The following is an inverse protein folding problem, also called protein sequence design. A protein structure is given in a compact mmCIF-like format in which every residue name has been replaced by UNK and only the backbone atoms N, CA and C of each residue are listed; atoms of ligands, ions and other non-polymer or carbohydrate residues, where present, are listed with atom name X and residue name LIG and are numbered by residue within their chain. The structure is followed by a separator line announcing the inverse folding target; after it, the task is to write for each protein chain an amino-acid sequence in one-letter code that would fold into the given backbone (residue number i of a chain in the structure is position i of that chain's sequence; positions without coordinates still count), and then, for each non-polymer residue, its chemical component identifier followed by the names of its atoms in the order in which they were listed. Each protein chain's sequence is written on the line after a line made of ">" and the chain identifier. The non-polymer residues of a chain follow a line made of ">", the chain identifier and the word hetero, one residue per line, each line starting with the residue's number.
data_IF_730582068574
#
_entry.id   IF_730582068574
#
_cell.length_a   1.000
_cell.length_b   1.000
_cell.length_c   1.000
_cell.angle_alpha   90.00
_cell.angle_beta   90.00
_cell.angle_gamma   90.00
#
_symmetry.space_group_name_H-M   'P 1'
#
loop_
_entity.id
_entity.type
_entity.pdbx_description
1 polymer ?
#
# COMPACT_ATOMS: atom_id res chain seq x y z
N UNK A 1 -11.32 -9.31 27.66
CA UNK A 1 -11.74 -7.63 27.31
C UNK A 1 -12.75 -7.87 25.83
N UNK A 2 -13.36 -6.81 25.44
CA UNK A 2 -14.36 -6.96 24.68
C UNK A 2 -13.81 -6.64 23.23
N UNK A 3 -13.74 -7.29 22.52
CA UNK A 3 -13.49 -7.06 20.88
C UNK A 3 -14.49 -5.73 20.22
N UNK A 4 -15.92 -5.92 20.99
CA UNK A 4 -16.08 -4.28 20.14
C UNK A 4 -15.73 -3.49 20.49
N UNK A 5 -15.42 -2.95 21.91
CA UNK A 5 -15.06 -2.14 22.46
C UNK A 5 -14.08 -1.32 22.11
N UNK A 6 -13.07 -2.13 21.54
CA UNK A 6 -11.65 -1.78 20.97
C UNK A 6 -12.46 -0.95 19.35
N UNK A 7 -13.01 -1.90 18.89
CA UNK A 7 -13.41 -0.73 17.60
C UNK A 7 -14.11 0.29 17.55
N UNK A 8 -15.14 -0.14 18.61
CA UNK A 8 -15.93 1.60 18.56
C UNK A 8 -14.87 2.58 18.84
N UNK A 9 -14.15 2.27 19.98
CA UNK A 9 -12.84 3.45 20.56
C UNK A 9 -11.86 3.87 19.12
N UNK A 10 -11.40 2.85 18.40
CA UNK A 10 -10.80 2.49 17.05
C UNK A 10 -11.66 3.94 16.01
N UNK A 11 -12.89 4.07 15.91
CA UNK A 11 -13.60 4.07 15.14
C UNK A 11 -13.61 5.79 15.87
N UNK A 12 -13.87 6.16 17.20
CA UNK A 12 -14.15 7.34 17.45
C UNK A 12 -12.42 8.55 17.06
N UNK A 13 -11.58 7.90 17.24
CA UNK A 13 -9.97 8.26 16.58
C UNK A 13 -10.56 9.49 15.42
N UNK A 14 -11.06 8.58 14.03
CA UNK A 14 -11.11 8.52 12.87
C UNK A 14 -11.78 9.84 12.77
N UNK A 15 -12.50 10.54 13.40
CA UNK A 15 -13.52 11.94 13.60
C UNK A 15 -12.50 13.14 13.44
N UNK A 16 -11.63 13.35 14.15
CA UNK A 16 -10.55 14.08 14.05
C UNK A 16 -9.65 14.64 12.74
N UNK A 17 -10.13 14.60 11.59
CA UNK A 17 -8.98 14.54 10.49
C UNK A 17 -9.71 16.14 10.10
N UNK A 18 -8.95 16.94 10.75
CA UNK A 18 -8.96 18.54 10.21
C UNK A 18 -8.23 19.00 9.07
N UNK A 19 -8.98 18.94 7.84
CA UNK A 19 -8.43 18.83 6.77
C UNK A 19 -8.42 20.81 6.78
N UNK A 20 -7.78 21.75 6.33
CA UNK A 20 -7.41 23.05 6.14
C UNK A 20 -7.52 23.30 5.08
N UNK A 21 -7.88 24.65 4.61
CA UNK A 21 -7.40 25.11 3.38
C UNK A 21 -5.92 25.60 2.94
N UNK A 22 -5.10 25.23 1.96
CA UNK A 22 -3.63 25.57 1.23
C UNK A 22 -3.81 26.18 0.44
N UNK A 23 -3.19 26.82 0.33
CA UNK A 23 -2.44 28.38 -0.66
C UNK A 23 -1.28 27.48 -1.25
N UNK A 24 -1.37 27.53 -2.09
CA UNK A 24 0.32 27.17 -2.87
C UNK A 24 0.57 28.32 -3.89
N UNK A 25 1.12 28.85 -3.63
CA UNK A 25 2.47 29.98 -4.32
C UNK A 25 2.75 29.16 -5.55
N UNK A 26 3.17 30.08 -6.26
CA UNK A 26 4.12 29.62 -7.92
C UNK A 26 5.00 29.23 -7.66
N UNK A 27 6.11 29.37 -6.59
CA UNK A 27 7.01 29.21 -6.53
C UNK A 27 6.87 27.87 -5.45
N UNK A 28 6.01 27.16 -5.69
CA UNK A 28 5.74 26.06 -4.60
C UNK A 28 5.57 26.01 -3.25
N UNK A 29 5.94 27.23 -2.57
CA UNK A 29 5.51 27.32 -1.31
C UNK A 29 4.42 27.05 -0.71
N UNK A 30 3.72 26.42 0.11
CA UNK A 30 2.31 26.13 0.91
C UNK A 30 2.17 27.21 2.18
N UNK A 31 1.19 27.63 2.43
CA UNK A 31 0.65 28.74 3.03
C UNK A 31 -0.60 27.68 3.60
N UNK A 32 -0.92 27.35 4.98
CA UNK A 32 -1.77 26.75 5.63
C UNK A 32 -2.55 27.57 5.93
N UNK A 33 -4.37 27.44 5.41
CA UNK A 33 -5.07 28.86 5.71
C UNK A 33 -6.40 28.27 5.92
N UNK A 34 -7.19 29.48 6.54
CA UNK A 34 -8.65 29.84 6.27
C UNK A 34 -8.87 30.40 5.33
N UNK A 35 -9.65 30.14 3.89
CA UNK A 35 -9.74 31.13 2.72
C UNK A 35 -10.63 32.11 3.18
N UNK A 36 -11.21 33.28 3.42
CA UNK A 36 -12.62 33.80 3.37
C UNK A 36 -13.06 34.30 2.22
N UNK A 37 -12.26 34.58 1.29
CA UNK A 37 -12.47 35.48 -0.12
C UNK A 37 -11.99 35.41 -1.27
N UNK A 38 -12.13 35.12 -2.09
CA UNK A 38 -11.54 34.53 -3.42
C UNK A 38 -11.97 36.22 -4.57
N UNK A 39 -11.32 37.52 -4.52
CA UNK A 39 -12.11 38.73 -5.44
C UNK A 39 -11.55 38.47 -6.47
N UNK A 40 -10.90 39.10 -7.57
CA UNK A 40 -10.40 39.42 -8.81
C UNK A 40 -8.66 39.08 -9.17
N UNK A 41 -8.72 39.86 -8.00
CA UNK A 41 -6.84 39.90 -8.22
C UNK A 41 -6.77 39.53 -6.61
N UNK A 42 -7.10 39.57 -5.50
CA UNK A 42 -6.83 38.97 -3.78
C UNK A 42 -7.23 38.00 -3.59
N UNK A 43 -7.00 37.26 -3.14
CA UNK A 43 -7.24 36.42 -1.85
C UNK A 43 -7.03 36.95 -0.29
N UNK A 44 -8.16 36.73 0.35
CA UNK A 44 -8.51 37.02 1.74
C UNK A 44 -8.37 35.66 2.52
N UNK A 45 -7.33 35.40 3.39
CA UNK A 45 -6.93 34.41 4.21
C UNK A 45 -7.07 34.89 6.11
N UNK A 46 -6.79 34.06 6.64
CA UNK A 46 -6.00 33.79 7.84
C UNK A 46 -5.35 32.47 7.75
N UNK A 47 -4.13 32.99 9.02
CA UNK A 47 -3.31 31.81 8.98
C UNK A 47 -4.19 30.50 9.66
N UNK A 48 -3.83 29.20 9.24
CA UNK A 48 -4.47 28.06 10.07
C UNK A 48 -4.16 28.03 11.70
N UNK A 49 -3.32 28.59 12.25
CA UNK A 49 -2.42 28.26 13.34
C UNK A 49 -2.86 29.98 14.25
N UNK A 50 -3.49 30.50 13.33
CA UNK A 50 -4.15 31.75 14.34
C UNK A 50 -5.34 32.55 13.65
N UNK A 51 -6.37 31.76 13.89
CA UNK A 51 -7.89 31.52 13.56
C UNK A 51 -8.23 33.01 13.89
N UNK A 52 -8.36 33.85 14.87
CA UNK A 52 -8.52 34.76 15.76
C UNK A 52 -7.88 36.07 15.26
N UNK A 53 -6.58 35.98 14.70
CA UNK A 53 -5.48 36.96 14.05
C UNK A 53 -6.12 37.97 12.73
N UNK A 54 -5.36 38.76 12.50
CA UNK A 54 -5.51 39.68 11.45
C UNK A 54 -6.08 38.73 9.94
N UNK A 55 -6.95 39.40 9.28
CA UNK A 55 -7.11 38.73 7.73
C UNK A 55 -5.86 39.25 7.01
N UNK A 56 -4.98 38.44 6.23
CA UNK A 56 -4.11 38.47 5.01
C UNK A 56 -4.22 38.57 4.04
N UNK A 57 -3.76 39.51 2.73
CA UNK A 57 -3.99 39.06 1.49
C UNK A 57 -3.08 38.75 0.69
N UNK A 58 -2.97 37.81 -0.46
CA UNK A 58 -2.27 37.84 -1.40
C UNK A 58 -2.50 38.05 -2.92
N UNK A 59 -1.78 38.41 -3.72
CA UNK A 59 -2.49 38.23 -5.14
C UNK A 59 -2.80 36.82 -5.70
N UNK A 60 -3.85 37.24 -6.47
CA UNK A 60 -4.40 35.69 -7.04
C UNK A 60 -3.24 35.60 -7.95
N UNK A 61 -2.13 36.58 -8.50
CA UNK A 61 -1.08 36.57 -9.39
C UNK A 61 -0.52 35.44 -9.04
N UNK A 62 0.07 35.66 -7.75
CA UNK A 62 1.39 34.81 -6.97
C UNK A 62 0.73 33.56 -6.46
N UNK A 63 -0.60 32.79 -6.35
CA UNK A 63 -1.19 31.84 -7.02
C UNK A 63 -0.95 31.00 -7.68
N UNK A 64 -0.17 29.66 -7.65
CA UNK A 64 -0.94 28.46 -8.25
C UNK A 64 -2.11 27.92 -8.13
N UNK A 65 -2.64 28.15 -6.98
CA UNK A 65 -3.71 27.28 -6.52
C UNK A 65 -3.88 27.45 -5.25
N UNK A 66 -5.60 27.26 -4.60
CA UNK A 66 -6.46 26.56 -3.21
C UNK A 66 -6.72 25.16 -3.47
N UNK A 67 -6.15 24.36 -2.56
CA UNK A 67 -6.82 23.50 -1.63
C UNK A 67 -7.43 23.46 -0.70
N UNK A 68 -8.76 23.45 -1.13
CA UNK A 68 -9.99 24.05 0.22
C UNK A 68 -10.16 22.52 1.20
N UNK A 69 -10.20 22.27 2.47
CA UNK A 69 -10.51 21.76 3.10
C UNK A 69 -11.73 20.54 2.99
N UNK A 70 -12.56 21.06 1.62
CA UNK A 70 -13.23 19.29 0.95
C UNK A 70 -12.81 19.28 -0.15
N UNK A 71 -11.31 18.92 -0.20
CA UNK A 71 -10.83 18.48 -1.39
C UNK A 71 -11.30 19.29 -2.74
N UNK A 72 -11.66 20.16 -2.63
CA UNK A 72 -12.05 21.22 -4.18
C UNK A 72 -10.89 21.45 -4.90
N UNK A 73 -10.64 22.08 -5.28
CA UNK A 73 -9.35 22.64 -5.82
C UNK A 73 -9.52 23.89 -6.84
N UNK A 74 -9.30 25.21 -7.06
CA UNK A 74 -9.15 26.44 -7.52
C UNK A 74 -8.19 26.62 -7.97
N UNK A 75 -7.38 26.74 -9.26
CA UNK A 75 -6.05 26.97 -9.64
C UNK A 75 -6.18 28.24 -10.74
N UNK A 76 -5.23 28.90 -10.68
CA UNK A 76 -4.87 30.82 -11.08
C UNK A 76 -3.79 30.37 -12.21
N UNK A 77 -4.11 30.60 -13.58
CA UNK A 77 -3.18 30.76 -14.74
C UNK A 77 -3.03 31.95 -14.81
N UNK A 78 -1.60 32.10 -14.28
CA UNK A 78 -0.70 33.70 -14.72
C UNK A 78 -0.26 33.75 -15.54
N UNK A 79 -1.29 33.67 -16.77
CA UNK A 79 -1.61 34.52 -18.14
C UNK A 79 -1.50 35.79 -18.24
N UNK A 80 -0.29 36.46 -18.09
CA UNK A 80 0.35 37.95 -18.17
C UNK A 80 -0.29 38.48 -19.81
N UNK A 81 -1.62 38.94 -20.21
CA UNK A 81 -2.38 39.34 -21.19
C UNK A 81 -1.83 40.48 -21.33
N UNK A 82 -0.57 40.74 -22.66
CA UNK A 82 -0.49 41.60 -23.27
C UNK A 82 -1.70 41.92 -24.27
N UNK A 83 -2.11 43.42 -24.73
CA UNK A 83 -3.60 43.64 -25.69
C UNK A 83 -2.55 43.85 -26.80
N UNK A 84 -2.99 43.77 -27.79
CA UNK A 84 -3.43 43.78 -29.19
C UNK A 84 -4.17 42.85 -30.51
N UNK A 85 -5.65 43.50 -30.92
CA UNK A 85 -5.90 43.31 -32.51
C UNK A 85 -6.33 42.18 -33.13
N UNK A 86 -7.59 41.83 -32.79
CA UNK A 86 -9.02 41.89 -34.31
C UNK A 86 -8.28 40.78 -35.26
N UNK A 87 -9.38 40.19 -35.32
CA UNK A 87 -10.24 39.39 -36.13
C UNK A 87 -9.85 38.68 -37.56
N UNK A 88 -10.71 37.27 -37.70
CA UNK A 88 -12.01 37.36 -38.56
C UNK A 88 -11.53 35.88 -38.43
N UNK A 89 -13.56 34.55 -38.80
CA UNK A 89 -14.71 35.05 -37.70
C UNK A 89 -15.40 33.67 -38.05
N UNK A 90 -16.54 33.24 -37.62
CA UNK A 90 -17.01 32.64 -37.93
C UNK A 90 -16.90 31.07 -38.09
N UNK A 91 -17.17 30.04 -37.62
CA UNK A 91 -18.46 29.26 -37.86
C UNK A 91 -19.15 28.49 -36.28
N UNK A 92 -20.10 28.11 -36.72
CA UNK A 92 -20.62 27.53 -34.69
C UNK A 92 -21.11 26.18 -34.51
N UNK A 93 -21.17 25.59 -32.91
CA UNK A 93 -22.10 24.20 -32.75
C UNK A 93 -20.92 22.97 -32.93
N UNK A 94 -19.96 22.99 -32.53
CA UNK A 94 -20.78 21.59 -31.37
C UNK A 94 -19.47 21.55 -29.95
N UNK A 95 -20.04 20.87 -28.92
CA UNK A 95 -19.23 21.55 -27.98
C UNK A 95 -19.06 20.13 -26.62
N UNK A 96 -17.62 20.47 -26.78
CA UNK A 96 -16.56 19.25 -25.38
C UNK A 96 -15.97 20.57 -24.55
N UNK A 97 -15.96 19.76 -23.08
CA UNK A 97 -15.09 20.73 -22.43
C UNK A 97 -13.58 20.21 -21.94
N UNK A 98 -13.20 21.19 -21.37
CA UNK A 98 -11.99 22.21 -21.50
C UNK A 98 -10.26 20.96 -21.41
N UNK A 99 -9.22 21.35 -22.18
CA UNK A 99 -7.95 20.74 -21.42
C UNK A 99 -7.01 21.07 -20.11
N UNK A 100 -8.02 20.38 -19.41
CA UNK A 100 -7.65 20.27 -17.57
C UNK A 100 -6.83 19.47 -17.35
N UNK A 101 -5.68 18.76 -18.85
CA UNK A 101 -4.27 18.23 -18.56
C UNK A 101 -3.38 18.28 -17.63
N UNK A 102 -3.73 18.45 -16.79
CA UNK A 102 -2.65 17.65 -15.91
C UNK A 102 -2.53 15.89 -16.20
N UNK A 103 -1.98 15.85 -17.01
CA UNK A 103 -1.94 14.35 -17.56
C UNK A 103 -2.59 13.39 -16.37
N UNK A 104 -3.54 12.23 -16.58
CA UNK A 104 -3.66 11.28 -16.25
C UNK A 104 -2.84 10.15 -16.64
N UNK A 105 -1.90 10.12 -16.24
CA UNK A 105 -1.19 8.84 -16.86
C UNK A 105 -1.14 7.46 -16.68
N UNK A 106 -2.22 6.90 -17.43
CA UNK A 106 -2.07 5.35 -16.98
C UNK A 106 -1.44 4.55 -17.29
N UNK A 107 -0.11 4.84 -16.73
CA UNK A 107 0.88 3.79 -17.03
C UNK A 107 0.77 3.02 -16.26
N UNK A 108 0.89 1.64 -17.12
CA UNK A 108 1.12 0.31 -16.13
C UNK A 108 2.41 0.32 -15.51
N UNK A 109 2.08 0.76 -14.30
CA UNK A 109 3.45 0.42 -13.59
C UNK A 109 3.90 -1.43 -13.56
N UNK A 110 4.76 -1.80 -14.05
CA UNK A 110 5.03 -2.80 -14.24
C UNK A 110 6.02 -3.11 -13.56
N UNK A 111 5.56 -3.88 -11.84
CA UNK A 111 6.32 -3.74 -10.63
C UNK A 111 6.96 -5.21 -10.37
N UNK A 112 7.99 -5.15 -10.33
CA UNK A 112 8.10 -7.19 -9.96
C UNK A 112 9.63 -7.07 -9.22
N UNK A 113 8.89 -7.31 -7.49
CA UNK A 113 9.43 -7.31 -6.13
C UNK A 113 9.58 -9.18 -6.45
N UNK A 114 10.78 -9.33 -5.91
CA UNK A 114 11.11 -10.30 -5.28
C UNK A 114 11.41 -10.65 -3.57
N UNK A 115 10.25 -11.01 -2.68
CA UNK A 115 10.20 -11.08 -1.82
C UNK A 115 11.27 -12.02 -0.49
N UNK A 116 11.24 -11.90 0.32
CA UNK A 116 11.96 -12.67 0.96
C UNK A 116 11.16 -12.44 2.94
N UNK A 117 10.44 -13.48 2.79
CA UNK A 117 9.57 -13.34 4.44
C UNK A 117 9.55 -14.56 5.25
N UNK A 118 10.03 -14.24 6.12
CA UNK A 118 9.92 -15.30 7.45
C UNK A 118 8.88 -15.23 8.42
N UNK A 119 8.10 -16.48 8.94
CA UNK A 119 6.82 -16.27 9.94
C UNK A 119 7.45 -17.09 11.48
N UNK A 120 6.69 -16.74 12.38
CA UNK A 120 6.67 -17.84 13.37
C UNK A 120 5.65 -17.98 13.59
N UNK A 121 4.78 -19.22 13.75
CA UNK A 121 3.52 -19.65 14.38
C UNK A 121 3.41 -20.75 15.04
N UNK A 122 2.61 -20.65 16.05
CA UNK A 122 1.78 -21.60 16.67
C UNK A 122 0.83 -22.39 15.92
N UNK A 123 0.52 -23.54 15.67
CA UNK A 123 -0.69 -23.86 15.64
C UNK A 123 -1.40 -24.31 17.06
N UNK A 124 -2.95 -24.38 17.05
CA UNK A 124 -3.60 -24.81 18.26
C UNK A 124 -3.62 -26.22 18.21
N UNK A 125 -3.65 -26.72 19.01
CA UNK A 125 -3.94 -28.23 19.01
C UNK A 125 -2.43 -29.25 19.37
N UNK A 126 -1.69 -28.87 18.84
CA UNK A 126 -0.61 -29.37 19.09
C UNK A 126 0.55 -28.34 19.55
N UNK A 127 1.28 -28.55 20.86
CA UNK A 127 2.56 -27.38 20.51
C UNK A 127 3.50 -27.69 19.75
N UNK A 128 3.25 -27.51 18.83
CA UNK A 128 3.64 -26.87 17.39
C UNK A 128 4.41 -25.67 17.14
N UNK A 129 5.75 -25.49 17.30
CA UNK A 129 6.44 -24.14 16.66
C UNK A 129 6.80 -24.26 14.99
N UNK A 130 6.52 -23.89 14.26
CA UNK A 130 6.44 -23.32 12.97
C UNK A 130 7.49 -22.17 12.90
N UNK A 131 8.36 -22.73 12.06
CA UNK A 131 9.16 -21.03 11.48
C UNK A 131 9.06 -21.57 9.92
N UNK A 132 8.66 -20.54 9.37
CA UNK A 132 8.73 -20.78 8.21
C UNK A 132 9.21 -19.38 6.97
N UNK A 133 10.23 -19.65 5.82
CA UNK A 133 10.81 -18.49 5.00
C UNK A 133 9.68 -18.72 3.40
N UNK A 134 8.94 -18.21 2.96
CA UNK A 134 8.59 -17.52 1.50
C UNK A 134 9.95 -16.93 0.66
N UNK A 135 9.94 -18.15 -0.08
CA UNK A 135 10.77 -16.61 -1.60
C UNK A 135 10.05 -16.55 -2.20
N UNK A 136 9.73 -15.55 -2.91
CA UNK A 136 8.46 -15.40 -3.52
C UNK A 136 8.85 -14.41 -5.00
N UNK A 137 8.83 -14.63 -6.55
CA UNK A 137 9.00 -13.79 -7.25
C UNK A 137 7.22 -13.69 -7.97
N UNK A 138 7.01 -11.93 -8.10
CA UNK A 138 5.89 -11.27 -8.07
C UNK A 138 5.96 -10.60 -9.41
N UNK A 139 4.69 -10.63 -10.47
CA UNK A 139 4.65 -9.54 -11.19
C UNK A 139 2.82 -9.30 -11.26
N UNK A 140 3.69 -7.82 -10.78
CA UNK A 140 2.17 -6.79 -10.57
C UNK A 140 1.76 -5.89 -11.82
N UNK A 141 1.02 -5.47 -12.27
CA UNK A 141 0.58 -4.78 -13.61
C UNK A 141 -0.65 -3.56 -13.22
N UNK A 142 -0.37 -3.11 -12.44
CA UNK A 142 -0.86 -1.78 -11.87
C UNK A 142 -1.30 -0.61 -12.42
N UNK A 143 -2.57 -0.32 -12.14
CA UNK A 143 -2.88 1.12 -13.35
C UNK A 143 -3.21 2.18 -11.62
N UNK A 144 -3.17 3.95 -12.09
CA UNK A 144 -2.65 4.87 -11.23
C UNK A 144 -3.97 5.24 -11.30
N UNK A 145 -4.96 5.43 -9.86
CA UNK A 145 -6.01 6.27 -9.56
C UNK A 145 -5.50 7.13 -8.92
N UNK A 146 -5.23 8.37 -9.01
CA UNK A 146 -5.28 9.32 -8.31
C UNK A 146 -4.11 9.08 -7.58
N UNK A 147 -4.37 9.16 -6.11
CA UNK A 147 -3.51 8.30 -5.07
C UNK A 147 -4.07 6.97 -4.54
N UNK A 148 -4.28 6.15 -5.39
CA UNK A 148 -4.41 4.98 -5.03
C UNK A 148 -3.88 3.66 -6.70
N UNK A 149 -3.44 2.51 -6.36
CA UNK A 149 -3.13 1.81 -7.83
C UNK A 149 -3.60 0.78 -6.85
N UNK A 150 -4.28 0.49 -8.26
CA UNK A 150 -5.20 -0.80 -8.40
C UNK A 150 -4.87 -1.96 -9.13
N UNK A 151 -4.51 -3.29 -9.75
CA UNK A 151 -4.20 -4.07 -10.58
C UNK A 151 -4.32 -5.15 -10.21
N UNK A 152 -3.59 -6.23 -11.00
CA UNK A 152 -3.16 -7.71 -10.96
C UNK A 152 -1.83 -8.11 -10.83
N UNK A 153 -2.11 -9.09 -9.38
CA UNK A 153 -0.63 -9.77 -9.19
C UNK A 153 -0.23 -10.70 -9.61
N UNK A 154 0.68 -11.50 -10.05
CA UNK A 154 0.59 -12.74 -10.53
C UNK A 154 2.02 -13.24 -9.41
N UNK A 155 2.37 -14.22 -8.39
CA UNK A 155 3.39 -14.36 -8.39
C UNK A 155 3.17 -16.24 -8.77
N UNK A 156 4.61 -16.14 -9.56
CA UNK A 156 4.68 -17.42 -11.17
C UNK A 156 6.60 -18.16 -10.25
N UNK A 157 6.88 -17.78 -9.14
CA UNK A 157 7.93 -18.63 -8.51
C UNK A 157 7.77 -18.59 -6.82
N UNK A 158 6.57 -18.96 -5.61
CA UNK A 158 6.51 -19.23 -4.23
C UNK A 158 7.46 -20.79 -4.26
N UNK A 159 8.75 -20.60 -3.48
CA UNK A 159 9.19 -21.67 -2.29
C UNK A 159 8.70 -21.17 -1.26
N UNK A 160 7.91 -21.89 -0.43
CA UNK A 160 7.85 -22.11 1.31
C UNK A 160 8.11 -23.07 1.36
N UNK A 161 9.39 -22.80 2.52
CA UNK A 161 9.93 -23.73 3.71
C UNK A 161 9.48 -24.14 5.25
N UNK A 162 9.02 -24.84 5.60
CA UNK A 162 8.52 -24.79 6.72
C UNK A 162 9.05 -26.05 7.95
N UNK A 163 9.81 -25.11 8.84
CA UNK A 163 10.15 -26.30 10.10
C UNK A 163 9.29 -26.22 10.89
N UNK A 164 8.67 -27.40 11.49
CA UNK A 164 7.99 -27.74 12.68
C UNK A 164 8.47 -28.58 13.86
N UNK A 165 8.56 -28.30 15.21
CA UNK A 165 9.00 -29.14 16.50
C UNK A 165 8.17 -28.94 17.33
N UNK A 166 7.23 -29.97 17.72
CA UNK A 166 6.37 -29.69 18.69
C UNK A 166 7.30 -29.43 20.36
N UNK A 167 6.91 -29.11 21.02
CA UNK A 167 7.46 -28.92 22.45
C UNK A 167 6.98 -29.22 23.51
N UNK A 168 6.78 -30.90 23.41
CA UNK A 168 6.71 -32.08 24.59
C UNK A 168 7.26 -32.19 25.90
N UNK A 169 7.24 -31.53 26.74
CA UNK A 169 7.45 -31.20 28.17
C UNK A 169 7.50 -32.61 28.87
N UNK A 170 6.96 -33.82 28.82
CA UNK A 170 6.79 -35.25 29.34
C UNK A 170 7.31 -36.36 28.28
N UNK A 171 8.01 -37.33 28.78
CA UNK A 171 8.88 -38.50 28.23
C UNK A 171 7.49 -39.47 27.90
N UNK A 172 6.07 -38.84 28.00
CA UNK A 172 5.31 -39.85 27.40
C UNK A 172 4.42 -39.53 25.61
N UNK A 173 4.79 -37.98 25.39
CA UNK A 173 4.34 -38.10 23.87
C UNK A 173 5.61 -38.02 22.92
N UNK A 174 4.94 -38.57 21.54
CA UNK A 174 6.27 -38.74 20.83
C UNK A 174 6.46 -37.32 20.26
N UNK A 175 7.92 -37.03 20.14
CA UNK A 175 8.25 -35.68 19.41
C UNK A 175 7.97 -35.82 17.99
N UNK A 176 7.52 -34.52 16.89
CA UNK A 176 7.03 -34.68 16.33
C UNK A 176 7.98 -33.48 15.14
N UNK A 177 8.82 -34.01 14.13
CA UNK A 177 9.43 -32.89 13.73
C UNK A 177 8.77 -32.67 12.21
N UNK A 178 8.68 -31.79 11.47
CA UNK A 178 7.84 -31.12 10.18
C UNK A 178 8.72 -31.17 9.08
N UNK A 179 9.31 -31.20 8.46
CA UNK A 179 9.88 -30.73 7.11
C UNK A 179 8.92 -30.77 5.84
N UNK A 180 8.08 -29.54 5.27
CA UNK A 180 7.67 -29.63 4.51
C UNK A 180 8.21 -28.53 3.68
N UNK A 181 8.19 -28.49 2.10
CA UNK A 181 8.32 -27.44 1.14
C UNK A 181 7.13 -27.31 0.72
N UNK A 182 6.55 -26.17 0.31
CA UNK A 182 5.54 -25.55 -0.77
C UNK A 182 5.68 -25.16 -1.78
N UNK A 183 5.68 -25.41 -3.34
CA UNK A 183 5.87 -24.89 -4.50
C UNK A 183 4.40 -24.22 -4.66
N UNK A 184 4.55 -23.32 -5.20
CA UNK A 184 3.07 -22.19 -5.95
C UNK A 184 3.40 -21.43 -6.84
N UNK A 185 2.35 -20.78 -6.96
CA UNK A 185 1.46 -19.93 -7.72
C UNK A 185 0.66 -19.25 -7.59
N UNK A 186 0.16 -17.87 -7.36
CA UNK A 186 -0.92 -16.92 -6.53
C UNK A 186 -1.10 -15.87 -7.44
N UNK A 187 -2.79 -15.79 -8.03
CA UNK A 187 -3.31 -14.91 -8.79
C UNK A 187 -4.24 -14.13 -7.86
N UNK A 188 -3.68 -13.03 -7.85
CA UNK A 188 -4.36 -11.47 -6.89
C UNK A 188 -5.01 -10.60 -7.44
N UNK A 189 -5.79 -9.94 -7.58
CA UNK A 189 -6.82 -8.62 -7.62
C UNK A 189 -5.89 -7.53 -6.38
N UNK A 190 -5.23 -6.92 -6.53
CA UNK A 190 -4.92 -5.97 -5.15
C UNK A 190 -4.52 -4.29 -5.54
N UNK A 191 -4.90 -3.60 -4.19
CA UNK A 191 -4.69 -2.64 -3.86
C UNK A 191 -3.83 -2.18 -3.27
N UNK A 192 -3.04 -0.72 -3.68
CA UNK A 192 -2.04 0.07 -2.60
C UNK A 192 -2.12 1.58 -2.59
N UNK A 193 -1.59 1.45 -1.34
CA UNK A 193 -2.18 2.89 -0.87
C UNK A 193 -0.90 3.84 -0.40
N UNK A 194 -0.22 4.61 -1.52
CA UNK A 194 1.27 5.00 -1.67
C UNK A 194 0.83 6.12 -0.41
N UNK A 195 0.66 6.06 0.86
CA UNK A 195 0.59 7.39 1.76
C UNK A 195 1.57 8.94 1.71
N UNK A 196 2.86 8.16 1.15
CA UNK A 196 3.75 9.01 1.10
C UNK A 196 3.70 10.42 -0.79
N UNK A 197 2.19 9.72 -1.13
CA UNK A 197 1.70 10.54 -2.03
C UNK A 197 0.77 11.86 -1.58
N UNK A 198 -0.49 10.80 -0.70
CA UNK A 198 -1.37 11.86 0.03
C UNK A 198 -0.85 12.99 0.73
N UNK A 199 0.50 13.18 1.53
CA UNK A 199 0.41 14.50 1.90
C UNK A 199 1.73 15.75 0.55
N UNK A 200 1.38 15.07 -0.65
CA UNK A 200 2.05 15.98 -2.04
C UNK A 200 3.33 15.70 -2.44
N UNK A 201 4.45 14.89 -1.33
CA UNK A 201 5.22 14.42 -1.75
C UNK A 201 5.55 13.37 -2.92
N UNK A 202 5.41 14.06 -3.81
CA UNK A 202 5.27 14.12 -5.23
C UNK A 202 6.53 13.10 -5.84
N UNK A 203 7.72 13.24 -5.20
CA UNK A 203 9.04 13.43 -5.74
C UNK A 203 9.46 12.17 -4.76
N UNK A 204 8.76 11.66 -3.82
CA UNK A 204 9.23 10.01 -2.90
C UNK A 204 8.74 9.46 -3.22
N UNK A 205 8.10 9.37 -4.68
CA UNK A 205 6.67 8.27 -5.01
C UNK A 205 7.36 6.77 -5.17
N UNK A 206 8.56 6.63 -4.89
CA UNK A 206 9.11 4.86 -4.38
C UNK A 206 9.66 4.64 -2.79
N UNK A 207 9.54 5.75 -2.15
CA UNK A 207 9.58 5.64 -0.79
C UNK A 207 8.74 5.75 0.69
N UNK A 208 8.93 5.72 1.52
CA UNK A 208 7.89 5.39 2.77
C UNK A 208 7.11 4.63 2.60
N UNK A 209 5.40 4.72 3.43
CA UNK A 209 4.95 3.53 3.47
C UNK A 209 3.76 3.24 2.80
N UNK A 210 3.87 2.08 2.09
CA UNK A 210 2.39 1.73 1.27
C UNK A 210 1.96 0.64 1.70
N UNK A 211 0.40 1.10 2.86
CA UNK A 211 -0.35 -0.14 2.74
C UNK A 211 -0.55 -0.89 1.48
N UNK A 212 -1.17 -2.01 1.85
CA UNK A 212 -1.69 -3.39 0.50
C UNK A 212 -2.67 -4.25 1.26
N UNK A 213 -3.39 -4.43 -0.10
CA UNK A 213 -4.37 -5.62 0.05
C UNK A 213 -4.27 -6.37 -1.34
N UNK A 214 -4.40 -7.83 -0.85
CA UNK A 214 -4.81 -8.65 -2.11
C UNK A 214 -5.63 -9.66 -1.76
N UNK A 215 -6.19 -10.16 -2.75
CA UNK A 215 -7.34 -10.94 -2.73
C UNK A 215 -7.90 -11.92 -3.68
N UNK A 216 -7.76 -13.18 -4.06
CA UNK A 216 -7.69 -14.26 -5.20
C UNK A 216 -7.38 -15.88 -4.79
N UNK A 217 -6.59 -16.48 -6.03
CA UNK A 217 -6.75 -17.65 -5.62
C UNK A 217 -5.01 -17.91 -5.23
N UNK A 218 -4.99 -19.14 -4.95
CA UNK A 218 -3.88 -19.79 -4.49
C UNK A 218 -3.51 -21.15 -4.88
N UNK A 219 -3.04 -21.70 -5.97
CA UNK A 219 -2.53 -23.20 -6.36
C UNK A 219 -0.95 -23.74 -5.39
N UNK A 220 -0.94 -24.15 -4.98
CA UNK A 220 0.07 -25.46 -3.85
C UNK A 220 0.25 -26.73 -4.59
N UNK A 221 1.27 -27.17 -4.54
CA UNK A 221 1.78 -28.17 -4.60
C UNK A 221 2.66 -28.87 -3.26
N UNK A 222 2.72 -29.33 -1.84
CA UNK A 222 3.19 -29.60 -1.11
C UNK A 222 3.98 -30.70 -1.21
N UNK A 223 4.76 -30.86 -1.17
CA UNK A 223 5.96 -32.48 -0.72
C UNK A 223 6.96 -32.13 0.78
N UNK A 224 7.05 -33.40 1.43
CA UNK A 224 8.02 -33.30 2.80
C UNK A 224 7.92 -34.54 3.36
N UNK A 225 8.58 -34.15 5.08
CA UNK A 225 8.24 -35.81 5.62
C UNK A 225 7.92 -35.44 6.73
N UNK A 226 7.55 -36.26 7.64
CA UNK A 226 6.74 -36.04 8.67
C UNK A 226 7.80 -37.14 10.03
N UNK A 227 8.58 -36.64 10.73
CA UNK A 227 9.67 -37.61 11.47
C UNK A 227 8.65 -37.43 12.80
N UNK A 228 8.72 -38.99 13.43
CA UNK A 228 8.00 -39.11 14.35
C UNK A 228 9.18 -40.26 15.61
N UNK A 229 9.56 -39.36 16.83
CA UNK A 229 10.31 -40.03 17.37
C UNK A 229 9.40 -40.26 18.54
N UNK A 230 9.33 -42.00 18.83
CA UNK A 230 8.79 -42.08 20.68
C UNK A 230 9.58 -42.37 21.35
N UNK A 231 9.68 -42.27 22.87
CA UNK A 231 9.91 -41.31 23.73
C UNK A 231 10.35 -42.68 24.97
N UNK A 232 10.05 -43.60 23.70
CA UNK A 232 11.02 -44.79 24.64
C UNK A 232 11.73 -46.20 23.86
N UNK A 233 12.59 -45.47 23.19
CA UNK A 233 13.24 -46.00 22.32
C UNK A 233 13.78 -45.26 20.60
N UNK A 234 15.16 -45.79 20.35
CA UNK A 234 15.87 -45.01 19.03
C UNK A 234 14.88 -45.33 17.79
N UNK A 235 13.93 -45.81 17.83
CA UNK A 235 13.30 -45.71 16.87
C UNK A 235 12.44 -44.53 15.89
N UNK A 236 13.04 -43.90 15.24
CA UNK A 236 12.36 -42.98 14.32
C UNK A 236 11.88 -43.43 13.11
N UNK A 237 10.30 -43.33 13.27
CA UNK A 237 9.84 -43.40 11.84
C UNK A 237 9.08 -42.00 11.33
N UNK A 238 9.87 -42.12 9.59
CA UNK A 238 9.76 -41.14 9.16
C UNK A 238 7.92 -41.49 7.77
N UNK A 239 7.74 -40.61 7.69
CA UNK A 239 6.36 -40.45 6.85
C UNK A 239 6.13 -39.47 6.03
N UNK A 240 6.05 -39.81 4.15
CA UNK A 240 6.45 -39.17 3.56
C UNK A 240 4.88 -38.45 2.97
N UNK A 241 5.31 -37.15 3.43
CA UNK A 241 3.79 -36.10 3.04
C UNK A 241 3.77 -35.55 1.59
N UNK A 242 2.62 -36.20 0.71
CA UNK A 242 2.69 -35.05 -0.92
C UNK A 242 0.77 -34.80 -0.67
N UNK A 243 0.77 -33.66 -1.50
CA UNK A 243 -0.33 -33.11 -1.24
C UNK A 243 -0.67 -31.90 -2.44
N UNK A 244 -1.81 -31.64 -3.30
CA UNK A 244 -2.06 -30.38 -3.83
C UNK A 244 -3.58 -29.86 -3.32
N UNK A 245 -3.37 -28.41 -3.33
CA UNK A 245 -4.22 -27.42 -3.15
C UNK A 245 -4.64 -26.47 -3.86
N UNK A 246 -6.04 -25.91 -4.36
CA UNK A 246 -6.44 -24.83 -4.76
C UNK A 246 -7.02 -23.56 -4.01
N UNK A 247 -7.10 -23.00 -3.52
CA UNK A 247 -7.77 -22.36 -2.30
C UNK A 247 -8.35 -20.46 -2.27
N UNK A 248 -9.05 -20.67 -2.14
CA UNK A 248 -8.86 -18.82 -1.90
C UNK A 248 -8.18 -18.13 -1.46
N UNK A 249 -7.43 -16.76 -0.88
CA UNK A 249 -6.38 -16.44 -0.71
C UNK A 249 -6.67 -14.68 -0.29
N UNK A 250 -6.11 -14.22 0.55
CA UNK A 250 -6.26 -12.80 1.10
C UNK A 250 -5.44 -12.42 1.98
N UNK A 251 -4.57 -11.49 1.75
CA UNK A 251 -3.97 -10.90 2.69
C UNK A 251 -3.64 -9.14 3.12
N UNK A 252 -3.72 -8.87 4.09
CA UNK A 252 -3.47 -7.40 4.23
C UNK A 252 -1.73 -7.15 4.60
N UNK A 253 -1.39 -6.04 4.32
CA UNK A 253 0.09 -5.71 4.53
C UNK A 253 0.44 -3.90 4.31
N UNK A 254 1.47 -3.96 5.18
CA UNK A 254 2.53 -2.90 4.62
C UNK A 254 3.95 -3.23 4.01
N UNK A 255 4.39 -2.51 2.63
CA UNK A 255 5.72 -2.52 2.62
C UNK A 255 6.11 -0.69 2.86
N UNK A 256 7.17 -0.85 3.17
CA UNK A 256 7.99 0.13 3.73
C UNK A 256 9.18 0.27 3.04
N UNK A 257 9.34 1.64 1.52
CA UNK A 257 10.17 0.82 0.73
C UNK A 257 11.01 2.19 1.06
N UNK A 258 12.82 1.90 0.64
CA UNK A 258 13.88 2.33 0.87
C UNK A 258 14.76 2.90 -0.22
N UNK A 259 13.52 3.39 -1.22
CA UNK A 259 14.22 3.58 -2.17
C UNK A 259 14.09 2.67 -3.56
N UNK A 260 14.85 2.99 -4.71
CA UNK A 260 13.95 2.32 -5.87
C UNK A 260 14.71 0.67 -6.02
N UNK A 261 14.90 -0.26 -4.89
CA UNK A 261 15.35 -1.15 -4.89
C UNK A 261 15.03 -2.14 -3.89
N UNK A 262 15.01 -1.61 -2.86
CA UNK A 262 14.79 -2.30 -1.18
C UNK A 262 13.37 -1.92 -0.52
N UNK A 263 13.25 -2.56 0.28
CA UNK A 263 11.88 -2.53 1.58
C UNK A 263 11.79 -3.18 1.88
N UNK A 264 10.76 -3.35 3.23
CA UNK A 264 11.00 -3.77 4.40
C UNK A 264 9.22 -4.03 4.10
N UNK A 265 8.63 -5.67 4.39
CA UNK A 265 7.06 -6.14 4.15
C UNK A 265 6.94 -6.49 5.84
N UNK A 266 5.77 -6.42 6.03
CA UNK A 266 4.80 -7.03 7.02
C UNK A 266 3.89 -7.46 6.15
N UNK A 267 2.89 -8.60 6.64
CA UNK A 267 1.39 -8.94 5.82
C UNK A 267 0.95 -10.12 6.46
N UNK A 268 -0.25 -10.09 6.56
CA UNK A 268 -0.63 -11.42 7.37
C UNK A 268 -1.79 -11.84 6.16
N UNK A 269 -1.78 -13.15 6.23
CA UNK A 269 -2.70 -14.24 5.50
C UNK A 269 -3.68 -14.89 6.02
N UNK A 270 -4.82 -14.91 5.31
CA UNK A 270 -6.24 -14.70 5.94
C UNK A 270 -6.55 -14.38 7.57
N UNK A 271 -6.15 -13.82 8.32
CA UNK A 271 -5.89 -13.29 9.50
C UNK A 271 -5.20 -14.06 10.40
N UNK A 272 -4.27 -15.05 9.85
CA UNK A 272 -3.53 -16.49 10.61
C UNK A 272 -2.26 -16.50 10.65
N UNK A 273 -1.94 -16.43 9.88
CA UNK A 273 -0.36 -16.02 9.53
C UNK A 273 0.10 -15.02 9.51
N UNK A 274 1.26 -14.08 10.43
CA UNK A 274 2.33 -13.26 10.13
C UNK A 274 3.19 -13.49 9.84
N UNK A 275 4.03 -12.23 9.17
CA UNK A 275 4.96 -12.37 8.13
C UNK A 275 5.50 -11.09 8.33
N UNK A 276 6.80 -11.20 8.33
CA UNK A 276 7.73 -10.26 8.15
C UNK A 276 8.96 -10.46 7.15
N UNK A 277 9.71 -9.38 6.56
CA UNK A 277 10.76 -10.00 5.99
C UNK A 277 11.30 -8.08 4.72
N UNK A 278 11.90 -8.78 3.93
CA UNK A 278 12.24 -7.69 3.10
C UNK A 278 11.88 -7.86 1.49
N UNK A 279 11.46 -6.94 0.56
CA UNK A 279 11.14 -6.80 -0.81
C UNK A 279 12.45 -6.18 -1.60
N UNK A 280 13.04 -7.08 -2.41
CA UNK A 280 13.53 -6.39 -3.15
C UNK A 280 12.51 -5.79 -4.96
N UNK A 281 13.20 -4.90 -5.35
CA UNK A 281 12.34 -4.31 -6.87
C UNK A 281 13.73 -4.53 -7.55
N UNK A 282 13.35 -5.53 -9.12
CA UNK A 282 14.24 -5.47 -9.48
C UNK A 282 13.90 -5.58 -11.31
N UNK A 283 13.91 -4.18 -11.25
CA UNK A 283 13.48 -3.39 -12.77
C UNK A 283 13.90 -2.49 -13.21
N UNK A 284 14.39 -2.16 -14.41
CA UNK A 284 15.30 -1.92 -15.10
C UNK A 284 15.42 0.04 -14.62
N UNK A 285 16.81 0.43 -14.37
CA UNK A 285 17.01 1.58 -14.76
C UNK A 285 16.66 2.03 -16.25
N UNK A 286 15.73 3.01 -16.50
CA UNK A 286 15.81 3.86 -18.08
C UNK A 286 15.46 5.44 -17.01
#
# INVERSE_FOLDING_TARGET
>A
MNKTLLFVFCSMICYNVFAQDVIIKNDKTEIKAKVLEVQENVIKYKSFDFQDGPTYNINKRDVFMIIYKNGKRETFNSTAELPKSAQVTHNDANSIKPVSQLSSTTDLVDYRPVRLLASLGKTDENVTTNFTIELSGEKRLLKNFNYLNWGVSVFYGRLESSYGWNEGWNDTYPQTVNELNTFGGRAFLSGYLPINLLWGKTEQKNKGPFPFFRAGVAMASTSGTTYITMSAGDDQTSTSVSGSNTDFDYAAGLDYKIGNGFGITVLTEKFKAFWWGVNFQFGNKK
#
